data_IF_716198491995
#
_entry.id   IF_716198491995
#
_cell.length_a   1.000
_cell.length_b   1.000
_cell.length_c   1.000
_cell.angle_alpha   90.00
_cell.angle_beta   90.00
_cell.angle_gamma   90.00
#
_symmetry.space_group_name_H-M   'P 1'
#
loop_
_entity.id
_entity.type
_entity.pdbx_description
1 polymer ?
#
# COMPACT_ATOMS: atom_id res chain seq x y z
N UNK A 1 22.14 -33.16 37.25
CA UNK A 1 21.82 -32.45 36.00
C UNK A 1 22.55 -33.22 34.71
N UNK A 2 21.96 -33.42 34.00
CA UNK A 2 22.05 -34.30 33.06
C UNK A 2 22.66 -33.05 31.60
N UNK A 3 23.67 -33.21 31.09
CA UNK A 3 24.44 -32.63 29.77
C UNK A 3 23.47 -33.03 28.60
N UNK A 4 22.74 -32.51 27.84
CA UNK A 4 22.55 -33.11 26.20
C UNK A 4 23.61 -32.54 25.43
N UNK A 5 24.25 -33.64 25.09
CA UNK A 5 25.02 -33.20 24.27
C UNK A 5 24.21 -33.86 22.86
N UNK A 6 23.96 -32.36 21.99
CA UNK A 6 23.49 -32.49 20.74
C UNK A 6 24.74 -33.71 19.24
N UNK A 7 23.80 -34.65 18.95
CA UNK A 7 24.64 -35.45 18.02
C UNK A 7 24.70 -34.80 16.69
N UNK A 8 25.42 -34.04 15.91
CA UNK A 8 25.38 -33.80 14.48
C UNK A 8 25.02 -35.31 13.46
N UNK A 9 24.29 -35.33 12.62
CA UNK A 9 24.25 -36.21 11.26
C UNK A 9 25.16 -35.31 10.39
N UNK A 10 26.10 -36.24 10.05
CA UNK A 10 27.18 -35.68 9.08
C UNK A 10 26.23 -37.14 7.89
N UNK A 11 25.45 -36.60 7.15
CA UNK A 11 25.57 -37.90 5.42
C UNK A 11 26.76 -37.60 4.65
N UNK A 12 27.60 -39.08 4.47
CA UNK A 12 28.73 -38.75 3.31
C UNK A 12 27.63 -39.06 2.17
N UNK A 13 27.92 -38.12 0.93
CA UNK A 13 28.09 -38.50 -0.20
C UNK A 13 28.79 -39.59 -0.82
N UNK A 14 28.49 -40.96 -0.67
CA UNK A 14 29.28 -41.87 -1.27
C UNK A 14 28.44 -42.00 -3.28
N UNK A 15 29.57 -42.30 -3.67
CA UNK A 15 29.46 -42.61 -5.59
C UNK A 15 28.54 -43.46 -5.40
N UNK A 16 27.21 -43.70 -5.80
CA UNK A 16 26.88 -45.00 -6.64
C UNK A 16 26.65 -45.71 -8.04
N UNK A 17 27.36 -46.33 -7.68
CA UNK A 17 27.55 -46.83 -8.91
C UNK A 17 26.31 -47.94 -9.18
N UNK A 18 26.03 -47.67 -10.23
CA UNK A 18 24.80 -48.43 -10.27
C UNK A 18 25.13 -49.44 -11.68
N UNK A 19 25.00 -51.01 -11.20
CA UNK A 19 25.22 -51.37 -12.20
C UNK A 19 23.72 -52.22 -12.44
N UNK A 20 22.53 -52.02 -13.53
CA UNK A 20 22.08 -53.09 -14.08
C UNK A 20 20.91 -53.77 -12.77
N UNK A 21 19.62 -53.02 -12.55
CA UNK A 21 18.13 -53.34 -12.25
C UNK A 21 17.51 -52.66 -12.87
N UNK A 22 16.77 -52.83 -14.11
CA UNK A 22 15.57 -52.28 -14.44
C UNK A 22 14.42 -51.69 -13.51
N UNK A 23 14.41 -50.22 -13.58
CA UNK A 23 14.00 -49.13 -13.45
C UNK A 23 12.40 -48.80 -14.25
N UNK A 24 11.94 -49.16 -14.62
CA UNK A 24 10.59 -49.21 -15.55
C UNK A 24 9.82 -48.65 -14.39
N UNK A 25 10.16 -47.33 -13.86
CA UNK A 25 8.72 -46.73 -13.69
C UNK A 25 9.14 -44.78 -13.72
N UNK A 26 8.52 -44.61 -15.00
CA UNK A 26 8.07 -43.27 -15.17
C UNK A 26 8.29 -42.74 -13.78
N UNK A 27 9.44 -41.72 -13.91
CA UNK A 27 9.21 -40.85 -12.79
C UNK A 27 7.82 -39.92 -13.43
N UNK A 28 6.64 -39.60 -12.91
CA UNK A 28 5.70 -38.80 -13.38
C UNK A 28 6.27 -38.13 -12.49
N UNK A 29 6.94 -37.18 -13.04
CA UNK A 29 7.21 -35.38 -13.05
C UNK A 29 6.87 -34.64 -11.86
N UNK A 30 7.53 -34.96 -11.13
CA UNK A 30 7.81 -33.95 -10.18
C UNK A 30 7.05 -33.03 -9.80
N UNK A 31 6.07 -32.82 -9.70
CA UNK A 31 5.10 -31.21 -9.58
C UNK A 31 5.77 -30.76 -8.53
N UNK A 32 6.84 -30.03 -8.76
CA UNK A 32 7.19 -28.74 -7.56
C UNK A 32 5.69 -27.94 -7.88
N UNK A 33 5.08 -27.61 -7.00
CA UNK A 33 4.21 -26.53 -6.67
C UNK A 33 4.62 -25.23 -6.84
N UNK A 34 4.46 -24.71 -8.13
CA UNK A 34 4.98 -23.70 -7.94
C UNK A 34 3.89 -22.46 -7.01
N UNK A 35 4.85 -21.89 -6.34
CA UNK A 35 4.17 -21.41 -5.10
C UNK A 35 3.51 -20.41 -5.76
N UNK A 36 1.61 -20.41 -5.23
CA UNK A 36 0.93 -18.77 -5.05
C UNK A 36 1.37 -17.70 -5.44
N UNK A 37 3.05 -17.35 -4.76
CA UNK A 37 3.12 -15.68 -4.36
C UNK A 37 4.86 -16.31 -5.71
N UNK A 38 5.01 -15.01 -5.92
CA UNK A 38 6.17 -14.06 -6.70
C UNK A 38 6.54 -13.16 -5.80
N UNK A 39 7.44 -13.03 -4.97
CA UNK A 39 8.27 -12.31 -4.32
C UNK A 39 8.93 -11.36 -4.37
N UNK A 40 8.98 -10.11 -5.18
CA UNK A 40 10.02 -9.21 -5.87
C UNK A 40 10.78 -8.66 -5.03
N UNK A 41 10.65 -7.96 -3.14
CA UNK A 41 11.06 -7.36 -2.22
C UNK A 41 10.42 -7.52 -1.08
N UNK A 42 11.82 -7.45 0.10
CA UNK A 42 11.48 -7.74 1.42
C UNK A 42 12.06 -9.25 1.55
N UNK A 43 12.26 -9.77 2.72
CA UNK A 43 12.39 -11.04 3.41
C UNK A 43 12.10 -12.31 1.75
N UNK A 44 13.23 -13.06 1.82
CA UNK A 44 12.92 -14.22 0.84
C UNK A 44 12.38 -13.70 -0.34
N UNK A 45 12.51 -12.50 -0.70
CA UNK A 45 12.74 -11.99 -2.03
C UNK A 45 13.33 -13.01 -3.02
N UNK A 46 12.53 -12.96 -4.36
CA UNK A 46 13.32 -13.86 -5.57
C UNK A 46 14.87 -12.96 -5.73
N UNK A 47 16.00 -13.75 -6.67
CA UNK A 47 17.00 -12.91 -7.20
C UNK A 47 16.97 -12.03 -8.18
N UNK A 48 17.58 -11.02 -8.71
CA UNK A 48 17.71 -10.39 -9.60
C UNK A 48 16.36 -9.55 -9.92
N UNK A 49 16.46 -9.12 -8.75
CA UNK A 49 15.37 -7.79 -8.92
C UNK A 49 15.77 -6.67 -7.62
N UNK A 50 15.92 -5.61 -8.22
CA UNK A 50 16.39 -4.17 -7.10
C UNK A 50 15.23 -3.29 -7.38
N UNK A 51 15.46 -2.43 -5.92
CA UNK A 51 15.29 -1.79 -5.83
C UNK A 51 15.38 0.10 -6.50
N UNK A 52 14.96 0.88 -7.15
CA UNK A 52 15.30 2.21 -7.72
C UNK A 52 14.55 3.24 -7.72
N UNK A 53 14.98 4.44 -7.77
CA UNK A 53 13.87 5.80 -7.29
C UNK A 53 14.32 6.56 -8.74
N UNK A 54 13.32 6.80 -9.39
CA UNK A 54 12.96 7.77 -10.65
C UNK A 54 12.56 9.39 -10.32
N UNK A 55 13.02 10.27 -11.27
CA UNK A 55 12.25 11.63 -10.50
C UNK A 55 12.01 12.36 -12.47
N UNK A 56 11.19 12.45 -11.81
CA UNK A 56 10.74 13.65 -13.27
C UNK A 56 11.62 14.69 -13.50
N UNK A 57 12.19 15.69 -12.43
CA UNK A 57 12.75 16.83 -12.18
C UNK A 57 14.34 16.60 -12.70
N UNK A 58 14.43 15.34 -12.52
CA UNK A 58 15.86 14.89 -12.98
C UNK A 58 16.02 13.85 -14.49
N UNK A 59 15.22 14.80 -15.43
CA UNK A 59 15.09 14.10 -16.84
C UNK A 59 14.25 12.76 -16.92
N UNK A 60 13.94 12.27 -15.77
CA UNK A 60 13.44 10.83 -15.85
C UNK A 60 14.52 9.90 -15.78
N UNK A 61 15.81 10.70 -15.18
CA UNK A 61 16.89 9.30 -15.06
C UNK A 61 16.69 8.45 -13.48
N UNK A 62 17.27 7.36 -13.25
CA UNK A 62 17.03 6.23 -12.45
C UNK A 62 18.07 6.10 -11.38
N UNK A 63 18.19 5.70 -10.17
CA UNK A 63 19.14 5.43 -9.45
C UNK A 63 18.65 4.62 -8.51
N UNK A 64 19.86 3.61 -8.26
CA UNK A 64 19.42 2.09 -7.70
C UNK A 64 19.62 2.51 -5.96
N UNK A 65 18.66 1.29 -5.28
CA UNK A 65 18.36 2.32 -3.51
C UNK A 65 19.47 1.13 -3.59
N UNK A 66 20.20 1.12 -2.30
CA UNK A 66 21.08 0.35 -1.61
C UNK A 66 21.05 0.77 -0.07
N UNK A 67 21.91 0.10 1.02
CA UNK A 67 22.28 0.70 1.76
C UNK A 67 23.05 1.82 2.27
N UNK A 68 23.39 2.36 1.42
CA UNK A 68 24.01 3.75 0.93
C UNK A 68 22.59 4.65 0.16
N UNK A 69 22.45 5.64 1.02
CA UNK A 69 21.51 6.48 0.12
C UNK A 69 21.31 6.90 -1.01
N UNK A 70 20.63 6.60 -1.89
CA UNK A 70 20.48 6.95 -2.99
C UNK A 70 19.48 8.77 -3.06
N UNK A 71 19.72 9.47 -4.32
CA UNK A 71 19.85 10.66 -3.65
C UNK A 71 19.25 11.16 -5.25
N UNK A 72 17.89 12.07 -5.74
CA UNK A 72 17.65 12.78 -7.19
C UNK A 72 17.09 14.08 -6.18
N UNK A 73 16.49 14.65 -7.27
CA UNK A 73 15.77 16.10 -6.73
C UNK A 73 14.87 15.65 -6.37
N UNK A 74 14.13 16.37 -4.76
CA UNK A 74 13.32 15.82 -4.61
C UNK A 74 12.90 14.43 -4.18
N UNK A 75 14.25 13.47 -4.00
CA UNK A 75 13.67 11.97 -3.95
C UNK A 75 14.51 11.76 -3.08
N UNK A 76 14.84 11.09 -1.53
CA UNK A 76 15.99 10.30 -1.18
C UNK A 76 15.34 9.00 -0.99
N UNK A 77 16.37 7.80 -1.05
CA UNK A 77 15.87 6.60 -0.65
C UNK A 77 17.07 5.62 -0.09
N UNK A 78 16.70 4.84 0.94
CA UNK A 78 17.89 3.91 1.66
C UNK A 78 16.86 2.65 2.19
N UNK A 79 17.97 1.34 1.22
CA UNK A 79 17.63 0.31 2.60
C UNK A 79 18.02 0.48 3.93
N UNK A 80 17.21 -0.24 4.19
CA UNK A 80 16.90 -0.61 6.06
C UNK A 80 16.29 -1.86 6.50
N UNK A 81 16.88 -2.38 7.68
CA UNK A 81 16.73 -3.65 8.06
C UNK A 81 14.92 -3.10 9.10
N UNK A 82 13.96 -4.65 8.19
CA UNK A 82 12.67 -4.00 9.44
C UNK A 82 12.78 -5.33 9.82
N UNK A 83 12.18 -6.83 8.73
CA UNK A 83 12.56 -8.21 9.08
C UNK A 83 13.43 -8.54 8.95
N UNK A 84 13.96 -8.22 7.46
CA UNK A 84 15.59 -8.67 7.34
C UNK A 84 16.26 -7.67 6.78
N UNK A 85 17.39 -8.13 6.55
CA UNK A 85 18.58 -7.66 6.18
C UNK A 85 18.54 -6.72 4.60
N UNK A 86 18.23 -5.49 4.54
CA UNK A 86 17.77 -4.43 3.41
C UNK A 86 16.44 -4.64 3.04
N UNK A 87 15.21 -5.51 3.63
CA UNK A 87 14.27 -5.71 2.88
C UNK A 87 13.30 -4.59 2.86
N UNK A 88 13.29 -3.15 3.76
CA UNK A 88 12.47 -2.39 3.60
C UNK A 88 13.15 -1.11 2.64
N UNK A 89 12.83 -0.11 2.18
CA UNK A 89 12.98 0.55 1.63
C UNK A 89 12.37 2.04 2.62
N UNK A 90 13.00 2.73 2.83
CA UNK A 90 12.69 4.11 3.61
C UNK A 90 12.66 4.88 2.39
N UNK A 91 12.07 6.15 2.47
CA UNK A 91 12.06 7.25 1.27
C UNK A 91 11.58 8.13 1.58
N UNK A 92 11.74 9.49 1.30
CA UNK A 92 11.66 10.85 1.04
C UNK A 92 11.27 11.72 0.09
N UNK A 93 10.04 11.90 -0.15
CA UNK A 93 9.80 12.82 -1.22
C UNK A 93 9.23 14.06 -0.80
N UNK A 94 9.75 14.95 -1.33
CA UNK A 94 9.44 16.69 -1.60
C UNK A 94 9.06 16.87 -2.52
N UNK A 95 7.91 18.05 -2.68
CA UNK A 95 7.51 18.87 -3.95
C UNK A 95 6.21 18.14 -4.30
N UNK A 96 5.76 18.36 -5.64
CA UNK A 96 4.60 18.38 -6.75
C UNK A 96 4.97 17.48 -8.14
N UNK A 97 6.04 17.27 -8.40
CA UNK A 97 6.30 16.25 -9.48
C UNK A 97 6.59 15.09 -9.43
N UNK A 98 6.41 14.10 -10.36
CA UNK A 98 6.34 12.93 -10.48
C UNK A 98 7.70 12.11 -9.82
N UNK A 99 7.20 11.31 -8.64
CA UNK A 99 8.67 10.92 -7.74
C UNK A 99 8.42 8.99 -7.80
N UNK A 100 9.11 8.06 -8.42
CA UNK A 100 8.79 7.00 -8.46
C UNK A 100 9.62 6.15 -7.73
N UNK A 101 9.02 4.96 -7.02
CA UNK A 101 10.16 4.11 -6.26
C UNK A 101 9.45 2.56 -7.11
N UNK A 102 10.76 1.91 -7.68
CA UNK A 102 10.36 1.17 -8.93
C UNK A 102 11.21 -0.47 -8.45
N UNK A 103 11.21 -1.57 -8.90
CA UNK A 103 11.44 -2.20 -8.96
C UNK A 103 12.09 -2.67 -10.25
N UNK A 104 13.39 -3.00 -10.58
CA UNK A 104 14.14 -3.58 -11.68
C UNK A 104 14.54 -4.68 -11.75
N UNK A 105 14.14 -5.74 -12.54
CA UNK A 105 14.69 -6.86 -12.79
C UNK A 105 16.07 -6.44 -13.66
N UNK A 106 16.62 -7.81 -13.77
CA UNK A 106 18.06 -7.49 -14.41
C UNK A 106 17.82 -8.36 -15.43
N UNK A 107 16.74 -9.58 -15.92
CA UNK A 107 15.79 -10.51 -16.82
C UNK A 107 14.27 -10.15 -16.83
N UNK A 108 13.73 -9.91 -17.95
CA UNK A 108 12.56 -9.93 -18.38
C UNK A 108 11.47 -11.10 -17.37
N UNK A 109 10.41 -10.80 -17.19
CA UNK A 109 9.72 -11.74 -16.23
C UNK A 109 8.83 -12.15 -17.25
N UNK A 110 8.12 -13.34 -16.60
CA UNK A 110 7.15 -14.25 -16.97
C UNK A 110 6.16 -13.83 -16.15
N UNK A 111 5.32 -12.82 -15.72
CA UNK A 111 3.94 -12.65 -14.56
C UNK A 111 2.20 -13.28 -15.15
N UNK A 112 2.57 -13.51 -16.60
CA UNK A 112 0.96 -13.86 -17.26
C UNK A 112 0.38 -14.92 -16.17
N UNK A 113 0.81 -15.42 -15.54
CA UNK A 113 -0.16 -16.45 -14.44
C UNK A 113 -0.62 -15.95 -13.28
N UNK A 114 -0.09 -14.11 -12.89
CA UNK A 114 -0.83 -13.52 -12.50
C UNK A 114 -1.89 -12.49 -13.23
N UNK A 115 -2.35 -12.66 -14.43
CA UNK A 115 -3.10 -11.70 -15.01
C UNK A 115 -4.51 -11.07 -14.27
N UNK A 116 -5.04 -12.98 -13.96
CA UNK A 116 -6.39 -12.61 -12.90
C UNK A 116 -6.14 -12.36 -11.29
N UNK A 117 -4.75 -12.13 -11.13
CA UNK A 117 -4.41 -12.04 -9.75
C UNK A 117 -3.97 -10.83 -8.83
N UNK A 118 -3.41 -10.36 -8.50
CA UNK A 118 -2.93 -8.99 -8.07
C UNK A 118 -1.28 -8.96 -7.46
N UNK A 119 -1.41 -7.73 -6.84
CA UNK A 119 0.23 -6.88 -6.34
C UNK A 119 -0.73 -6.81 -5.05
N UNK A 120 0.32 -7.26 -4.35
CA UNK A 120 0.39 -7.19 -2.79
C UNK A 120 1.23 -5.83 -2.67
N UNK A 121 1.24 -5.25 -1.32
CA UNK A 121 2.97 -4.27 -0.90
C UNK A 121 2.49 -3.94 0.17
N UNK A 122 3.45 -3.73 1.03
CA UNK A 122 3.12 -3.39 2.58
C UNK A 122 3.79 -1.80 2.53
N UNK A 123 3.10 -0.80 3.25
CA UNK A 123 3.93 0.49 2.98
C UNK A 123 3.52 1.27 4.93
N UNK A 124 4.05 2.06 5.17
CA UNK A 124 3.99 2.67 6.52
C UNK A 124 4.37 4.13 6.66
N UNK A 125 3.23 5.06 6.45
CA UNK A 125 3.14 6.57 6.10
C UNK A 125 4.23 6.95 7.46
N UNK A 126 4.75 8.01 7.34
CA UNK A 126 5.92 8.68 7.95
C UNK A 126 5.67 9.94 7.97
N UNK A 127 4.76 10.75 7.36
CA UNK A 127 4.31 12.24 6.99
C UNK A 127 2.80 11.59 6.50
N UNK A 128 2.13 13.07 6.37
CA UNK A 128 0.46 13.43 5.84
C UNK A 128 0.96 12.37 4.44
N UNK A 129 -0.65 11.90 4.24
CA UNK A 129 -0.55 10.55 3.39
C UNK A 129 -0.86 11.44 2.06
N UNK A 130 -0.44 11.15 1.09
CA UNK A 130 -0.67 12.08 -0.33
C UNK A 130 -2.41 11.36 -0.59
N UNK A 131 -2.88 13.00 -1.05
CA UNK A 131 -4.52 12.38 -1.93
C UNK A 131 -4.25 10.90 -2.90
N UNK A 132 -3.30 11.37 -3.63
CA UNK A 132 -3.34 9.65 -4.53
C UNK A 132 -2.05 9.47 -4.66
N UNK A 133 -1.60 7.53 -4.92
CA UNK A 133 -0.49 7.79 -5.85
C UNK A 133 -0.89 6.66 -6.79
N UNK A 134 0.34 6.31 -7.56
CA UNK A 134 -0.11 5.44 -9.12
C UNK A 134 0.47 3.89 -8.78
N UNK A 135 0.17 2.84 -9.06
CA UNK A 135 0.79 1.82 -8.77
C UNK A 135 0.54 1.28 -10.40
N UNK A 136 2.30 0.98 -10.86
CA UNK A 136 2.23 0.06 -12.09
C UNK A 136 3.18 -1.02 -12.70
N UNK A 137 2.71 -1.22 -13.90
CA UNK A 137 4.07 -2.31 -14.36
C UNK A 137 4.31 -2.00 -15.66
N UNK A 138 5.81 -2.09 -15.94
CA UNK A 138 6.34 -1.99 -17.16
C UNK A 138 7.00 -3.09 -18.27
N UNK A 139 7.18 -3.39 -19.37
CA UNK A 139 8.12 -3.89 -20.09
C UNK A 139 9.33 -3.15 -20.53
N UNK A 140 9.50 -2.03 -19.92
CA UNK A 140 10.22 -0.47 -20.63
C UNK A 140 9.40 0.20 -21.16
N UNK A 141 9.53 1.75 -21.26
CA UNK A 141 8.59 2.61 -21.96
C UNK A 141 8.55 2.20 -23.07
N UNK A 142 7.33 2.57 -24.00
CA UNK A 142 5.95 2.92 -23.78
C UNK A 142 5.09 2.22 -23.12
N UNK A 143 5.42 0.70 -22.84
CA UNK A 143 4.65 -0.47 -22.48
C UNK A 143 4.32 0.12 -20.91
N UNK A 144 3.18 0.50 -20.78
CA UNK A 144 2.94 0.80 -18.79
C UNK A 144 1.48 0.52 -19.24
N UNK A 145 1.50 0.02 -17.86
CA UNK A 145 -0.30 0.05 -17.41
C UNK A 145 0.01 0.11 -15.98
N UNK A 146 -1.24 1.22 -15.43
CA UNK A 146 -1.26 1.95 -13.82
C UNK A 146 -2.94 1.97 -13.99
N UNK A 147 -2.77 1.91 -12.81
CA UNK A 147 -3.89 2.19 -11.47
C UNK A 147 -3.43 3.23 -10.74
N UNK A 148 -4.72 4.27 -10.67
CA UNK A 148 -4.33 5.25 -9.65
C UNK A 148 -5.29 4.88 -8.53
N UNK A 149 -4.95 5.36 -7.33
CA UNK A 149 -5.30 4.64 -6.13
C UNK A 149 -5.35 6.08 -5.04
N UNK A 150 -6.50 6.42 -4.82
CA UNK A 150 -7.04 7.83 -4.15
C UNK A 150 -8.25 7.47 -2.92
N UNK A 151 -6.47 8.18 -1.86
CA UNK A 151 -7.40 8.08 -0.84
C UNK A 151 -7.37 6.78 0.02
N UNK A 152 -6.27 5.55 -0.21
CA UNK A 152 -6.49 4.64 -0.01
C UNK A 152 -5.82 3.87 1.05
N UNK A 153 -4.73 5.41 2.28
CA UNK A 153 -4.16 5.20 2.63
C UNK A 153 -4.41 5.89 4.09
N UNK A 154 -4.57 5.57 5.39
CA UNK A 154 -5.43 5.63 6.52
C UNK A 154 -4.12 6.53 7.35
N UNK A 155 -3.20 6.50 6.97
CA UNK A 155 -1.88 7.16 7.67
C UNK A 155 -1.62 6.58 8.80
N UNK A 156 -0.89 7.32 9.83
CA UNK A 156 -0.83 6.61 11.00
C UNK A 156 0.13 5.62 11.92
N UNK A 157 1.54 6.08 10.94
CA UNK A 157 3.09 5.32 10.94
C UNK A 157 2.99 3.74 11.70
N UNK A 158 1.30 3.44 11.08
CA UNK A 158 1.40 1.71 11.28
C UNK A 158 1.37 1.00 9.61
N UNK A 159 2.04 -0.36 9.90
CA UNK A 159 2.25 -1.09 8.41
C UNK A 159 0.69 -1.44 7.90
N UNK A 160 0.65 -0.71 7.08
CA UNK A 160 -1.09 -0.88 5.98
C UNK A 160 -0.75 -2.05 4.75
N UNK A 161 -1.72 -2.29 4.67
CA UNK A 161 -1.36 -3.76 3.70
C UNK A 161 -2.07 -3.16 2.60
N UNK A 162 -1.78 -2.77 1.03
CA UNK A 162 -2.10 -2.62 -0.32
C UNK A 162 -2.19 -3.92 -1.11
N UNK A 163 -3.58 -4.19 -1.55
CA UNK A 163 -3.76 -5.43 -2.81
C UNK A 163 -4.46 -4.94 -4.07
N UNK A 164 -4.06 -4.78 -5.26
CA UNK A 164 -4.19 -4.37 -6.21
C UNK A 164 -4.31 -5.28 -7.25
N UNK A 165 -5.93 -5.51 -8.14
CA UNK A 165 -6.40 -6.48 -8.92
C UNK A 165 -5.20 -6.44 -9.74
N UNK A 166 -4.60 -6.76 -10.78
CA UNK A 166 -3.78 -6.79 -12.05
C UNK A 166 -4.19 -6.36 -13.18
N UNK A 167 -5.86 -7.08 -13.22
CA UNK A 167 -6.87 -6.58 -14.68
C UNK A 167 -7.03 -5.42 -14.49
N UNK A 168 -7.16 -4.73 -12.74
CA UNK A 168 -7.83 -3.24 -13.19
C UNK A 168 -6.63 -1.97 -13.72
N UNK A 169 -5.39 -2.47 -13.70
CA UNK A 169 -4.08 -1.66 -14.84
C UNK A 169 -4.74 -0.89 -16.03
N UNK A 170 -4.40 -0.38 -16.44
CA UNK A 170 -4.61 0.00 -17.86
C UNK A 170 -3.42 1.21 -18.21
N UNK A 171 -3.43 1.11 -19.74
CA UNK A 171 -2.45 2.08 -20.55
C UNK A 171 -3.32 3.15 -20.20
N UNK A 172 -2.59 4.49 -19.78
CA UNK A 172 -2.69 5.74 -19.66
C UNK A 172 -2.52 6.47 -21.15
N UNK A 173 -3.45 7.62 -21.33
CA UNK A 173 -2.87 8.14 -22.61
C UNK A 173 -1.29 8.43 -23.37
N UNK A 174 -1.52 7.66 -24.10
CA UNK A 174 0.03 8.32 -24.76
C UNK A 174 0.93 6.09 -23.95
N UNK A 175 0.75 5.45 -23.58
CA UNK A 175 1.06 4.38 -23.33
C UNK A 175 0.39 3.41 -24.14
N UNK A 176 1.50 2.16 -24.18
CA UNK A 176 0.60 1.02 -24.33
C UNK A 176 0.60 -0.19 -23.78
N UNK A 177 -0.45 -1.21 -23.58
CA UNK A 177 -0.89 -1.82 -22.84
C UNK A 177 0.19 -3.10 -22.37
N UNK A 178 0.92 -3.71 -21.40
CA UNK A 178 1.71 -3.92 -21.07
C UNK A 178 1.58 -5.71 -21.50
N UNK A 179 3.15 -6.44 -21.87
CA UNK A 179 2.89 -7.62 -22.16
C UNK A 179 3.51 -8.58 -20.71
N UNK A 180 2.42 -9.12 -20.04
CA UNK A 180 2.84 -9.75 -18.84
C UNK A 180 3.76 -10.80 -19.29
N UNK A 181 4.21 -11.45 -20.19
CA UNK A 181 5.35 -12.35 -20.65
C UNK A 181 6.49 -11.58 -20.54
N UNK A 182 6.76 -10.50 -20.50
CA UNK A 182 8.28 -9.81 -20.73
C UNK A 182 8.49 -8.53 -19.73
N UNK A 183 7.89 -8.95 -18.19
CA UNK A 183 7.62 -7.20 -17.65
C UNK A 183 9.23 -7.12 -17.10
N UNK A 184 9.87 -5.70 -17.66
CA UNK A 184 11.44 -5.54 -17.04
C UNK A 184 11.32 -4.69 -16.04
N UNK A 185 10.05 -4.01 -15.62
CA UNK A 185 9.60 -3.27 -14.13
C UNK A 185 8.75 -3.78 -13.60
N UNK A 186 8.47 -4.62 -12.89
CA UNK A 186 7.32 -5.36 -12.28
C UNK A 186 6.45 -4.37 -11.41
N UNK A 187 7.24 -3.48 -11.18
CA UNK A 187 6.31 -2.49 -10.04
C UNK A 187 7.01 -1.11 -10.18
N UNK A 188 5.75 -0.32 -9.96
CA UNK A 188 6.16 1.24 -9.64
C UNK A 188 5.19 1.60 -8.42
N UNK A 189 5.32 2.83 -7.87
CA UNK A 189 4.33 3.55 -7.20
C UNK A 189 5.24 5.15 -7.42
N UNK A 190 4.29 5.48 -8.23
CA UNK A 190 4.46 7.22 -8.35
C UNK A 190 3.53 7.75 -7.61
N UNK A 191 3.96 8.98 -6.74
CA UNK A 191 3.68 9.80 -5.57
C UNK A 191 4.18 11.71 -6.68
N UNK A 192 3.28 12.44 -6.24
CA UNK A 192 3.45 13.57 -6.74
C UNK A 192 3.03 14.01 -5.72
N UNK A 193 3.50 14.22 -4.44
CA UNK A 193 3.18 15.10 -3.41
C UNK A 193 4.26 14.95 -2.23
N UNK A 194 4.16 15.60 -1.58
CA UNK A 194 5.31 15.14 -0.35
C UNK A 194 4.90 14.49 0.47
N UNK A 195 5.54 13.06 0.66
CA UNK A 195 5.41 11.98 1.67
C UNK A 195 6.67 11.50 1.54
N UNK A 196 6.49 11.07 2.96
CA UNK A 196 7.94 10.15 3.57
C UNK A 196 7.21 9.21 4.26
N UNK A 197 7.70 8.00 3.69
CA UNK A 197 7.23 6.67 4.31
C UNK A 197 7.78 5.60 4.31
N UNK A 198 8.12 4.32 4.15
CA UNK A 198 8.50 3.21 4.36
C UNK A 198 7.60 1.85 3.24
N UNK A 199 8.57 1.37 2.36
CA UNK A 199 7.60 0.00 1.57
C UNK A 199 8.64 -1.02 1.51
N UNK A 200 7.22 -2.23 2.00
CA UNK A 200 8.10 -3.62 1.56
C UNK A 200 7.12 -4.48 0.83
N UNK A 201 7.42 -5.99 1.40
CA UNK A 201 7.00 -6.74 0.65
C UNK A 201 5.92 -6.59 0.05
N UNK A 202 6.71 -6.50 -1.20
CA UNK A 202 6.30 -6.43 -2.84
C UNK A 202 6.22 -7.63 -3.38
N UNK A 203 5.03 -8.25 -3.76
CA UNK A 203 4.78 -9.60 -4.28
C UNK A 203 3.58 -9.51 -5.80
N UNK A 204 3.69 -10.28 -6.18
CA UNK A 204 2.78 -10.64 -7.04
C UNK A 204 1.46 -11.90 -6.21
N UNK A 205 0.77 -12.14 -6.19
CA UNK A 205 -0.31 -13.26 -5.82
C UNK A 205 -1.51 -13.95 -6.77
N UNK A 206 -1.75 -15.42 -6.91
CA UNK A 206 -2.71 -15.34 -7.17
C UNK A 206 -4.37 -15.24 -7.12
N UNK A 207 -4.13 -15.27 -5.80
CA UNK A 207 -5.34 -15.22 -4.90
C UNK A 207 -5.24 -14.57 -3.67
N UNK A 208 -6.23 -13.89 -2.97
CA UNK A 208 -6.39 -13.03 -1.65
C UNK A 208 -7.86 -13.53 -0.82
N UNK A 209 -7.37 -13.72 0.13
CA UNK A 209 -8.67 -13.42 1.77
C UNK A 209 -8.51 -12.28 1.87
N UNK A 210 -8.05 -11.00 1.39
CA UNK A 210 -7.71 -9.56 2.42
C UNK A 210 -8.68 -8.77 1.50
N UNK A 211 -9.45 -8.06 2.34
CA UNK A 211 -9.95 -6.97 1.55
C UNK A 211 -9.17 -5.88 0.68
N UNK A 212 -9.41 -6.02 -0.78
CA UNK A 212 -8.98 -5.31 -1.95
C UNK A 212 -9.45 -3.58 -1.35
N UNK A 213 -8.35 -2.78 -1.76
CA UNK A 213 -8.49 -1.54 -1.74
C UNK A 213 -9.05 -0.96 -3.03
N UNK A 214 -9.26 -2.10 -4.23
CA UNK A 214 -9.73 -1.91 -5.36
C UNK A 214 -10.74 -2.64 -5.54
N UNK A 215 -12.23 -2.68 -5.96
CA UNK A 215 -12.80 -3.81 -6.09
C UNK A 215 -12.47 -4.34 -7.37
N UNK A 216 -12.04 -5.73 -7.37
CA UNK A 216 -11.66 -6.80 -8.50
C UNK A 216 -12.59 -6.44 -9.86
N UNK A 217 -14.30 -6.40 -9.78
CA UNK A 217 -14.92 -6.54 -10.54
C UNK A 217 -14.76 -5.52 -11.54
N UNK A 218 -15.06 -4.12 -10.56
CA UNK A 218 -15.74 -2.70 -11.46
C UNK A 218 -14.04 -2.13 -11.45
N UNK A 219 -13.68 -2.54 -10.88
CA UNK A 219 -12.01 -1.67 -11.07
C UNK A 219 -12.10 -0.29 -10.34
N UNK A 220 -13.42 0.14 -9.50
CA UNK A 220 -13.08 1.37 -8.95
C UNK A 220 -12.54 0.94 -7.45
N UNK A 221 -11.83 2.22 -7.28
CA UNK A 221 -11.28 2.44 -5.90
C UNK A 221 -11.93 2.50 -5.06
N UNK A 222 -11.91 1.79 -3.73
CA UNK A 222 -12.90 1.73 -2.96
C UNK A 222 -12.28 3.02 -2.12
N UNK A 223 -13.20 3.61 -1.45
CA UNK A 223 -13.00 4.64 -0.57
C UNK A 223 -12.60 3.61 0.64
N UNK A 224 -11.11 3.73 0.64
CA UNK A 224 -11.05 2.53 1.69
C UNK A 224 -11.41 2.89 2.84
N UNK A 225 -12.15 1.64 3.64
CA UNK A 225 -13.09 1.53 4.28
C UNK A 225 -13.87 2.26 5.29
N UNK A 226 -13.72 3.37 5.04
CA UNK A 226 -14.40 4.71 6.05
C UNK A 226 -15.60 4.96 5.95
N UNK A 227 -16.48 3.85 6.38
CA UNK A 227 -17.20 4.21 7.12
C UNK A 227 -16.69 4.90 8.79
N UNK A 228 -17.52 6.37 8.81
CA UNK A 228 -16.90 7.55 10.00
C UNK A 228 -15.50 7.59 9.86
N UNK A 229 -14.55 7.91 8.51
CA UNK A 229 -13.61 8.68 8.68
C UNK A 229 -13.68 9.85 7.75
N UNK A 230 -14.35 10.92 8.22
CA UNK A 230 -13.65 12.37 8.11
C UNK A 230 -12.60 12.98 6.82
N UNK A 231 -12.68 13.15 5.50
CA UNK A 231 -11.40 13.96 5.19
C UNK A 231 -10.41 14.56 5.77
N UNK A 232 -9.45 14.74 6.08
CA UNK A 232 -8.66 15.49 6.09
C UNK A 232 -9.27 17.18 6.24
N UNK A 233 -9.09 18.12 7.12
CA UNK A 233 -9.18 19.20 6.89
C UNK A 233 -8.40 20.50 6.94
N UNK A 234 -8.63 21.21 5.65
CA UNK A 234 -7.30 21.94 5.74
C UNK A 234 -7.16 22.79 6.76
N UNK A 235 -6.27 23.87 6.99
CA UNK A 235 -6.01 24.85 8.46
C UNK A 235 -6.71 26.17 8.09
N UNK A 236 -8.18 25.94 8.52
CA UNK A 236 -9.81 26.73 8.71
C UNK A 236 -10.63 26.11 7.55
N UNK A 237 -10.37 25.10 8.33
CA UNK A 237 -11.73 24.33 7.60
C UNK A 237 -12.68 23.64 8.94
N UNK A 238 -13.60 23.92 8.97
CA UNK A 238 -14.36 23.31 10.52
C UNK A 238 -15.78 22.22 9.30
N UNK A 239 -15.44 21.30 9.87
CA UNK A 239 -16.43 19.88 9.20
C UNK A 239 -17.07 19.16 10.28
N UNK A 240 -18.92 19.34 10.15
CA UNK A 240 -19.77 18.46 10.99
C UNK A 240 -19.77 17.23 10.46
N UNK A 241 -19.45 15.91 11.01
CA UNK A 241 -19.73 15.06 10.44
C UNK A 241 -20.76 14.06 10.99
N UNK A 242 -21.17 13.22 10.28
CA UNK A 242 -22.59 12.90 10.76
C UNK A 242 -22.52 10.91 10.25
N UNK A 243 -22.38 9.96 11.69
CA UNK A 243 -22.64 9.40 11.13
C UNK A 243 -23.62 8.41 11.38
N UNK A 244 -24.91 8.25 10.59
CA UNK A 244 -25.83 7.44 10.43
C UNK A 244 -26.62 7.03 8.85
N UNK A 245 -27.33 6.55 8.79
CA UNK A 245 -28.53 6.31 7.34
C UNK A 245 -28.93 7.85 7.50
N UNK A 246 -28.09 8.28 6.27
CA UNK A 246 -28.56 9.81 5.77
C UNK A 246 -30.06 9.89 5.52
N UNK A 247 -30.58 8.79 5.04
CA UNK A 247 -32.25 8.31 4.22
C UNK A 247 -32.72 8.56 5.77
N UNK A 248 -32.54 8.63 7.29
CA UNK A 248 -33.17 8.38 8.41
C UNK A 248 -32.99 10.31 8.84
N UNK A 249 -32.16 11.01 8.27
CA UNK A 249 -31.82 12.45 9.04
C UNK A 249 -33.45 12.90 9.04
N UNK A 250 -34.35 13.70 9.35
CA UNK A 250 -34.85 14.23 9.52
C UNK A 250 -34.40 15.63 10.06
N UNK A 251 -34.47 16.44 9.38
CA UNK A 251 -34.48 18.17 9.36
C UNK A 251 -35.83 18.66 10.10
N UNK A 252 -35.31 19.16 11.37
CA UNK A 252 -35.86 19.70 12.95
C UNK A 252 -35.76 20.83 12.99
N UNK A 253 -35.36 21.49 12.59
CA UNK A 253 -35.25 23.46 12.39
C UNK A 253 -35.93 23.95 13.15
N UNK A 254 -37.04 23.28 12.68
CA UNK A 254 -38.23 24.26 13.22
C UNK A 254 -39.28 23.40 14.43
N UNK A 255 -38.89 22.75 15.39
CA UNK A 255 -39.36 21.91 15.93
C UNK A 255 -38.58 21.97 17.35
N UNK A 256 -37.48 22.42 17.33
CA UNK A 256 -36.62 22.70 18.81
C UNK A 256 -36.29 24.29 18.35
N UNK A 257 -36.99 25.00 19.16
CA UNK A 257 -35.95 26.19 19.75
C UNK A 257 -34.72 26.63 20.41
N UNK A 258 -33.56 27.44 19.92
CA UNK A 258 -32.32 27.72 20.40
C UNK A 258 -32.42 27.29 21.95
N UNK A 259 -31.93 25.90 22.15
CA UNK A 259 -31.35 26.40 23.92
C UNK A 259 -31.81 25.02 24.43
N UNK A 260 -32.15 23.81 23.93
CA UNK A 260 -32.77 22.51 24.78
C UNK A 260 -32.48 21.35 24.87
N UNK A 261 -30.95 21.30 24.14
CA UNK A 261 -30.28 20.22 24.40
C UNK A 261 -29.35 19.93 25.58
N UNK A 262 -28.82 18.79 26.12
CA UNK A 262 -28.12 18.41 27.68
C UNK A 262 -27.02 17.44 26.74
N UNK A 263 -25.66 17.59 26.54
CA UNK A 263 -25.10 16.67 26.19
C UNK A 263 -23.77 16.86 27.06
N UNK A 264 -22.84 15.85 27.34
CA UNK A 264 -21.76 15.67 27.69
C UNK A 264 -20.57 15.58 26.56
N UNK A 265 -19.58 16.55 26.74
CA UNK A 265 -18.56 16.53 25.55
C UNK A 265 -17.19 16.15 26.39
N UNK A 266 -16.47 15.59 25.90
CA UNK A 266 -15.48 14.43 25.91
C UNK A 266 -14.47 15.46 24.84
N UNK A 267 -12.77 16.57 25.04
CA UNK A 267 -12.63 16.38 23.83
C UNK A 267 -11.23 15.79 24.23
N UNK A 268 -10.16 15.22 23.40
CA UNK A 268 -8.91 14.16 23.26
C UNK A 268 -8.83 14.61 21.97
N UNK A 269 -7.20 14.98 21.80
CA UNK A 269 -6.45 15.81 21.10
C UNK A 269 -7.00 16.72 19.68
N UNK A 270 -7.71 17.57 19.96
CA UNK A 270 -8.61 18.53 19.07
C UNK A 270 -9.66 18.11 18.37
N UNK A 271 -10.16 16.85 18.90
CA UNK A 271 -11.57 15.81 18.38
C UNK A 271 -12.16 16.51 19.41
N UNK A 272 -13.19 16.86 19.27
CA UNK A 272 -14.47 17.03 20.12
C UNK A 272 -15.46 16.46 19.77
N UNK A 273 -15.59 15.25 21.14
CA UNK A 273 -16.95 14.36 20.60
C UNK A 273 -17.84 14.69 21.79
N UNK A 274 -19.08 14.46 20.96
CA UNK A 274 -20.51 14.73 21.74
C UNK A 274 -21.35 13.73 21.23
N UNK A 275 -21.34 13.67 22.36
CA UNK A 275 -22.42 11.86 23.03
C UNK A 275 -23.93 12.50 23.39
N UNK A 276 -24.73 12.47 22.95
CA UNK A 276 -26.23 12.39 22.90
C UNK A 276 -26.98 10.86 23.54
N UNK A 277 -27.25 10.81 24.30
CA UNK A 277 -28.07 9.49 24.73
C UNK A 277 -29.30 9.49 24.42
N UNK A 278 -30.20 10.49 23.59
CA UNK A 278 -31.50 10.55 22.74
C UNK A 278 -31.31 11.80 22.02
N UNK A 279 -32.15 12.06 21.25
CA UNK A 279 -32.36 12.73 20.57
C UNK A 279 -31.64 14.33 20.39
N UNK A 280 -30.30 14.36 19.71
CA UNK A 280 -29.17 16.06 20.09
C UNK A 280 -28.78 16.27 18.41
N UNK A 281 -28.47 17.70 18.99
CA UNK A 281 -28.14 18.44 17.64
C UNK A 281 -26.68 19.51 17.52
N UNK A 282 -25.71 19.24 16.89
CA UNK A 282 -24.71 20.29 17.05
C UNK A 282 -24.98 21.75 16.41
N UNK A 283 -24.63 22.80 17.22
CA UNK A 283 -25.23 24.18 16.09
C UNK A 283 -23.70 25.13 16.75
N UNK A 284 -23.56 25.68 15.07
CA UNK A 284 -22.17 26.23 15.10
C UNK A 284 -22.77 27.86 14.92
N UNK A 285 -22.56 29.04 16.30
CA UNK A 285 -22.84 30.30 15.86
C UNK A 285 -22.22 30.79 17.19
N UNK A 286 -22.04 32.25 16.71
CA UNK A 286 -20.79 33.31 17.62
C UNK A 286 -22.13 33.75 18.97
N UNK A 287 -22.07 32.87 19.94
CA UNK A 287 -23.24 33.37 21.54
C UNK A 287 -22.53 33.21 22.72
N UNK A 288 -22.34 33.62 23.75
CA UNK A 288 -21.69 33.61 25.23
C UNK A 288 -22.26 32.51 25.80
N UNK A 289 -22.83 31.41 25.19
CA UNK A 289 -23.19 30.19 26.00
C UNK A 289 -21.67 29.48 26.19
N UNK A 290 -21.54 28.51 27.02
CA UNK A 290 -20.74 27.64 27.38
C UNK A 290 -20.86 26.50 26.69
N UNK A 291 -21.20 26.38 25.71
CA UNK A 291 -21.72 25.36 24.32
C UNK A 291 -21.98 26.30 23.41
N UNK A 292 -20.61 26.95 22.73
CA UNK A 292 -20.75 27.83 22.02
C UNK A 292 -18.76 26.76 21.71
N UNK A 293 -18.79 26.48 19.99
CA UNK A 293 -17.95 25.89 19.88
C UNK A 293 -17.09 26.56 18.90
N UNK A 294 -17.09 28.02 18.79
CA UNK A 294 -16.06 28.48 17.86
C UNK A 294 -14.90 29.17 18.57
N UNK A 295 -14.29 28.67 19.93
CA UNK A 295 -13.31 29.14 20.32
C UNK A 295 -12.73 27.88 19.68
N UNK A 296 -12.85 26.79 19.39
CA UNK A 296 -11.72 25.78 18.72
C UNK A 296 -11.77 25.75 17.62
N UNK A 297 -11.47 26.84 17.11
CA UNK A 297 -10.57 27.19 15.83
C UNK A 297 -9.30 27.16 15.64
#
# INVERSE_FOLDING_TARGET
>A
MKRITKKYIVIPLLPIIIAGCNFDKSIKQLDVQQSDESKLFGVSAITGISPWIQSESDNWNVTQVSQTPASMTGMHAILINNNGQNDTADIQITGTQSRIFMLKSESTMNLKRYQAGYIEFKIRSKSAVPSSMTVSIDNEWPNRSSLVLNGVLSGGGSWETLTVPIQCLQPFDGAIAINLSQVGNPFHLDIKETFDYEITDIMYRLTTERETVVNPDSCEVGAGSGVNQAPPLESRHLALYYSGDSTQAQDYTSSYPINFFGFDVEEENQVVNVFASDNGGVFLGSEDSDKDFSEYK
#
